data_IF_157968886882
#
_entry.id   IF_157968886882
#
_cell.length_a   1.000
_cell.length_b   1.000
_cell.length_c   1.000
_cell.angle_alpha   90.00
_cell.angle_beta   90.00
_cell.angle_gamma   90.00
#
_symmetry.space_group_name_H-M   'P 1'
#
loop_
_entity.id
_entity.type
_entity.pdbx_description
1 polymer ?
#
# COMPACT_ATOMS: atom_id res chain seq x y z
N UNK A 1 15.88 11.12 20.09
CA UNK A 1 14.75 10.13 19.25
C UNK A 1 13.42 10.26 18.90
N UNK A 2 13.46 10.15 17.76
CA UNK A 2 11.80 10.37 17.27
C UNK A 2 11.15 8.59 16.69
N UNK A 3 10.34 8.70 17.27
CA UNK A 3 9.39 7.79 17.48
C UNK A 3 8.79 6.92 16.08
N UNK A 4 8.92 6.36 15.45
CA UNK A 4 8.79 6.00 14.35
C UNK A 4 6.99 5.35 14.83
N UNK A 5 5.81 6.20 14.41
CA UNK A 5 5.20 5.36 13.86
C UNK A 5 4.06 7.08 14.04
N UNK A 6 3.22 7.27 13.23
CA UNK A 6 1.83 7.73 13.07
C UNK A 6 1.87 8.41 11.93
N UNK A 7 0.73 7.72 10.97
CA UNK A 7 0.09 8.57 9.70
C UNK A 7 -0.63 9.42 9.89
N UNK A 8 -0.92 9.91 10.87
CA UNK A 8 -1.53 11.21 11.50
C UNK A 8 -0.26 12.28 11.80
N UNK A 9 0.60 11.30 12.27
CA UNK A 9 1.78 12.55 12.75
C UNK A 9 2.20 13.38 11.95
N UNK A 10 2.65 12.87 10.38
CA UNK A 10 3.66 13.03 9.22
C UNK A 10 3.11 14.68 8.90
N UNK A 11 2.09 15.61 9.15
CA UNK A 11 1.75 16.72 8.88
C UNK A 11 1.66 17.66 10.07
N UNK A 12 2.01 17.13 11.20
CA UNK A 12 1.79 17.90 12.38
C UNK A 12 3.52 18.00 12.70
N UNK A 13 4.23 16.85 12.36
CA UNK A 13 5.71 16.79 12.31
C UNK A 13 6.42 17.61 11.19
N UNK A 14 5.62 17.76 10.25
CA UNK A 14 6.24 18.38 8.42
C UNK A 14 5.82 19.79 8.93
N UNK A 15 4.59 20.28 9.92
CA UNK A 15 4.20 21.56 10.01
C UNK A 15 5.63 22.34 11.19
N UNK A 16 5.55 21.46 11.93
CA UNK A 16 6.52 21.73 13.15
C UNK A 16 8.04 22.12 12.81
N UNK A 17 8.31 21.29 12.10
CA UNK A 17 10.03 21.28 11.17
C UNK A 17 9.94 22.83 10.21
N UNK A 18 8.39 23.15 9.87
CA UNK A 18 8.62 24.55 8.78
C UNK A 18 8.71 25.44 10.34
N UNK A 19 7.95 25.75 11.08
CA UNK A 19 8.03 26.77 12.24
C UNK A 19 9.82 27.15 12.94
N UNK A 20 10.39 25.30 12.88
CA UNK A 20 12.18 25.86 13.12
C UNK A 20 13.51 25.89 12.37
N UNK A 21 12.64 26.55 10.62
CA UNK A 21 13.61 26.37 9.66
C UNK A 21 13.15 27.85 8.99
N UNK A 22 13.09 28.83 9.54
CA UNK A 22 12.83 30.29 8.80
C UNK A 22 13.84 30.51 7.63
N UNK A 23 15.27 30.02 7.73
CA UNK A 23 16.39 29.86 6.51
C UNK A 23 16.43 28.63 5.90
N UNK A 24 16.02 27.49 5.79
CA UNK A 24 16.61 26.44 5.54
C UNK A 24 15.87 25.82 3.98
N UNK A 25 16.14 25.69 3.08
CA UNK A 25 15.28 25.13 2.02
C UNK A 25 15.03 24.03 2.40
N UNK A 26 13.93 23.31 2.06
CA UNK A 26 12.92 21.85 2.26
C UNK A 26 12.83 21.38 0.99
N UNK A 27 13.38 20.32 0.70
CA UNK A 27 12.77 19.14 0.02
C UNK A 27 12.27 18.11 0.25
N UNK A 28 11.21 17.74 -0.38
CA UNK A 28 9.97 17.10 0.38
C UNK A 28 9.97 15.58 -0.94
N UNK A 29 10.10 14.42 -0.23
CA UNK A 29 10.10 13.39 -1.50
C UNK A 29 8.68 12.41 -1.32
N UNK A 30 8.25 11.87 -1.79
CA UNK A 30 7.36 11.10 -1.50
C UNK A 30 6.85 10.04 -2.90
N UNK A 31 6.93 8.89 -3.08
CA UNK A 31 6.30 8.12 -3.80
C UNK A 31 4.76 8.22 -4.28
N UNK A 32 3.84 8.84 -3.50
CA UNK A 32 2.26 8.60 -3.84
C UNK A 32 2.11 9.84 -2.64
N UNK A 33 2.02 11.30 -3.74
CA UNK A 33 1.97 12.56 -2.70
C UNK A 33 0.13 12.88 -2.79
N UNK A 34 0.11 12.93 -0.68
CA UNK A 34 -1.14 13.15 -0.77
C UNK A 34 -2.18 14.14 -1.50
N UNK A 35 -3.29 13.49 -1.53
CA UNK A 35 -3.70 14.71 -2.57
C UNK A 35 -3.97 16.09 -2.19
N UNK A 36 -3.66 16.56 -1.15
CA UNK A 36 -4.02 18.02 -0.50
C UNK A 36 -2.27 18.73 -0.89
N UNK A 37 -1.44 17.77 -0.66
CA UNK A 37 0.12 18.19 -1.45
C UNK A 37 0.26 18.36 -2.63
N UNK A 38 -0.54 17.39 -3.42
CA UNK A 38 -0.69 17.81 -4.65
C UNK A 38 -1.42 18.88 -5.05
N UNK A 39 -2.21 19.16 -4.16
CA UNK A 39 -3.25 20.30 -4.84
C UNK A 39 -2.32 21.48 -4.86
N UNK A 40 -1.42 21.60 -3.03
CA UNK A 40 -0.87 22.92 -3.38
C UNK A 40 -0.03 22.94 -4.06
N UNK A 41 0.82 22.20 -4.95
CA UNK A 41 1.55 22.10 -5.92
C UNK A 41 0.93 22.52 -7.27
N UNK A 42 -0.10 21.62 -7.32
CA UNK A 42 -1.23 21.94 -8.79
C UNK A 42 -1.14 23.97 -9.16
N UNK A 43 -1.65 24.25 -7.85
CA UNK A 43 -2.18 25.66 -7.56
C UNK A 43 -0.64 26.85 -7.56
N UNK A 44 0.59 26.11 -7.62
CA UNK A 44 1.92 26.73 -8.15
C UNK A 44 2.12 27.57 -6.37
N UNK A 45 1.79 27.15 -4.95
CA UNK A 45 2.10 27.69 -4.19
C UNK A 45 3.25 26.73 -3.59
N UNK A 46 4.23 25.74 -4.22
CA UNK A 46 5.40 25.01 -4.61
C UNK A 46 5.43 24.73 -5.33
N UNK A 47 7.03 24.35 -5.96
CA UNK A 47 7.45 23.94 -6.96
C UNK A 47 7.28 21.97 -7.03
N UNK A 48 7.28 21.41 -8.36
CA UNK A 48 7.12 20.33 -8.13
C UNK A 48 7.99 19.68 -9.39
N UNK A 49 8.38 18.34 -9.03
CA UNK A 49 9.18 17.88 -9.61
C UNK A 49 9.09 16.16 -10.08
N UNK A 50 8.84 15.73 -11.19
CA UNK A 50 8.32 14.20 -11.14
C UNK A 50 9.22 13.70 -11.74
N UNK A 51 9.51 12.46 -10.91
CA UNK A 51 10.51 11.11 -11.36
C UNK A 51 9.85 10.48 -12.27
N UNK A 52 10.25 10.04 -13.34
CA UNK A 52 9.34 9.53 -14.48
C UNK A 52 9.90 8.14 -14.97
N UNK A 53 11.28 8.54 -14.78
CA UNK A 53 11.75 7.40 -15.50
C UNK A 53 12.38 5.89 -14.72
N UNK A 54 11.37 4.80 -14.99
CA UNK A 54 11.78 3.74 -14.24
C UNK A 54 12.79 3.69 -14.18
N UNK A 55 13.72 2.45 -13.09
CA UNK A 55 14.43 1.37 -12.83
C UNK A 55 14.80 0.86 -14.42
N UNK A 56 15.88 0.15 -14.45
CA UNK A 56 16.48 -0.62 -15.71
C UNK A 56 15.91 -2.00 -15.61
N UNK A 57 15.23 -2.92 -16.26
CA UNK A 57 15.09 -4.42 -15.68
C UNK A 57 14.00 -4.51 -14.92
N UNK A 58 13.17 -3.66 -14.85
CA UNK A 58 11.69 -3.86 -13.53
C UNK A 58 10.47 -4.04 -14.84
N UNK A 59 10.17 -5.01 -14.71
CA UNK A 59 8.37 -5.24 -15.12
C UNK A 59 7.15 -4.56 -14.26
N UNK A 60 6.12 -4.01 -14.83
CA UNK A 60 4.89 -3.86 -14.30
C UNK A 60 4.55 -4.54 -13.32
N UNK A 61 3.74 -4.21 -12.22
CA UNK A 61 3.12 -5.53 -11.60
C UNK A 61 1.63 -5.55 -12.21
N UNK A 62 1.48 -6.86 -12.65
CA UNK A 62 0.26 -7.52 -12.83
C UNK A 62 -0.87 -7.36 -12.13
N UNK A 63 -1.46 -6.26 -12.21
CA UNK A 63 -2.85 -5.83 -11.56
C UNK A 63 -3.99 -6.08 -11.01
N UNK A 64 -4.52 -7.33 -10.58
CA UNK A 64 -6.34 -7.81 -10.94
C UNK A 64 -6.93 -7.80 -9.73
N UNK A 65 -8.63 -7.10 -9.97
CA UNK A 65 -9.14 -6.98 -9.17
C UNK A 65 -10.53 -8.17 -9.46
N UNK A 66 -10.04 -8.95 -8.13
CA UNK A 66 -11.23 -10.36 -8.16
C UNK A 66 -11.96 -10.71 -7.48
N UNK A 67 -13.19 -10.92 -7.26
CA UNK A 67 -14.11 -11.56 -6.21
C UNK A 67 -13.17 -12.40 -5.39
N UNK A 68 -13.34 -12.21 -4.38
CA UNK A 68 -13.00 -13.24 -3.10
C UNK A 68 -13.26 -14.77 -3.31
N UNK A 69 -11.97 -15.69 -3.88
CA UNK A 69 -12.30 -16.90 -3.83
C UNK A 69 -10.99 -17.65 -3.33
N UNK A 70 -11.07 -18.55 -2.70
CA UNK A 70 -10.27 -19.63 -1.77
C UNK A 70 -9.00 -19.99 -3.27
N UNK A 71 -10.01 -20.57 -4.89
CA UNK A 71 -8.95 -20.94 -5.48
C UNK A 71 -8.19 -20.20 -6.20
N UNK A 72 -8.37 -18.66 -6.32
CA UNK A 72 -7.78 -17.57 -6.82
C UNK A 72 -6.32 -17.54 -5.70
N UNK A 73 -6.76 -17.81 -4.24
CA UNK A 73 -5.21 -17.66 -3.24
C UNK A 73 -4.50 -18.84 -3.39
N UNK A 74 -5.21 -20.18 -3.68
CA UNK A 74 -4.23 -21.26 -3.81
C UNK A 74 -3.73 -21.18 -5.11
N UNK A 75 -3.98 -20.87 -5.89
CA UNK A 75 -3.75 -20.74 -7.47
C UNK A 75 -2.73 -19.91 -6.99
N UNK A 76 -2.45 -18.60 -6.86
CA UNK A 76 -1.13 -17.64 -6.99
C UNK A 76 -0.44 -18.11 -5.73
N UNK A 77 -0.93 -18.72 -5.12
CA UNK A 77 -0.02 -18.94 -4.25
C UNK A 77 1.38 -20.11 -4.56
N UNK A 78 0.69 -21.77 -5.16
CA UNK A 78 1.38 -22.51 -5.47
C UNK A 78 2.02 -22.11 -6.98
N UNK A 79 1.47 -20.90 -7.79
CA UNK A 79 2.45 -20.42 -9.05
C UNK A 79 3.54 -19.70 -8.11
N UNK A 80 4.02 -19.23 -7.38
CA UNK A 80 4.37 -18.36 -6.63
C UNK A 80 5.40 -19.18 -5.98
N UNK A 81 4.98 -20.32 -5.27
CA UNK A 81 5.85 -21.34 -4.76
C UNK A 81 6.42 -22.47 -6.04
N UNK A 82 5.99 -21.96 -6.92
CA UNK A 82 6.65 -23.35 -8.08
C UNK A 82 7.58 -22.82 -8.87
N UNK A 83 8.05 -21.63 -8.90
CA UNK A 83 9.28 -20.93 -9.02
C UNK A 83 10.06 -20.39 -7.93
N UNK A 84 9.77 -20.73 -7.14
CA UNK A 84 10.82 -20.39 -5.98
C UNK A 84 10.56 -19.19 -5.40
N UNK A 85 9.70 -18.40 -5.04
CA UNK A 85 9.30 -16.85 -5.29
C UNK A 85 8.15 -17.19 -3.40
N UNK A 86 8.03 -15.95 -2.82
CA UNK A 86 7.14 -15.80 -1.92
C UNK A 86 5.81 -15.03 -2.03
N UNK A 87 5.24 -14.78 -1.37
CA UNK A 87 3.67 -14.04 -0.84
C UNK A 87 3.57 -13.52 -0.31
N UNK A 88 3.10 -12.08 -0.24
CA UNK A 88 2.65 -11.02 0.71
C UNK A 88 0.53 -11.44 1.12
N UNK A 89 0.32 -11.89 2.31
CA UNK A 89 -1.01 -11.48 2.38
C UNK A 89 -1.37 -10.79 3.16
N UNK A 90 -2.21 -9.64 2.52
CA UNK A 90 -2.53 -8.22 3.34
C UNK A 90 -4.03 -9.02 4.22
N UNK A 91 -4.48 -8.59 5.18
CA UNK A 91 -5.51 -8.68 5.96
C UNK A 91 -5.40 -7.55 6.69
N UNK A 92 -6.11 -6.45 6.32
CA UNK A 92 -6.12 -5.24 7.69
C UNK A 92 -6.97 -5.40 8.76
N UNK A 93 -7.88 -6.64 9.08
CA UNK A 93 -8.14 -6.91 10.37
C UNK A 93 -7.48 -7.97 11.21
N UNK A 94 -7.03 -7.60 11.91
CA UNK A 94 -6.59 -8.51 12.92
C UNK A 94 -7.38 -9.78 13.94
N UNK A 95 -8.62 -9.19 14.11
CA UNK A 95 -9.45 -9.83 14.40
C UNK A 95 -10.29 -11.39 13.53
N UNK A 96 -9.72 -11.32 11.95
CA UNK A 96 -9.71 -12.43 11.32
C UNK A 96 -8.50 -12.95 10.75
N UNK A 97 -7.33 -12.18 10.91
CA UNK A 97 -6.17 -12.72 10.64
C UNK A 97 -6.22 -13.95 10.80
N UNK A 98 -6.16 -14.93 11.42
CA UNK A 98 -5.84 -16.29 11.37
C UNK A 98 -6.76 -17.07 11.13
N UNK A 99 -8.00 -16.85 10.50
CA UNK A 99 -9.14 -17.71 10.04
C UNK A 99 -8.86 -17.08 8.79
N UNK A 100 -7.72 -16.30 8.23
CA UNK A 100 -7.07 -16.65 6.47
C UNK A 100 -5.63 -17.34 6.55
N UNK A 101 -5.08 -17.17 7.85
CA UNK A 101 -3.83 -18.34 8.00
C UNK A 101 -4.46 -19.63 7.92
N UNK A 102 -5.91 -20.13 8.35
CA UNK A 102 -6.45 -21.47 8.58
C UNK A 102 -7.05 -21.80 6.91
N UNK A 103 -7.30 -20.81 6.45
CA UNK A 103 -7.63 -21.19 4.93
C UNK A 103 -6.85 -21.01 4.17
N UNK A 104 -5.58 -20.50 4.43
CA UNK A 104 -4.45 -20.56 3.38
C UNK A 104 -3.74 -22.03 3.58
N UNK A 105 -3.31 -22.45 4.78
CA UNK A 105 -2.90 -24.18 5.11
C UNK A 105 -4.13 -24.52 4.72
N UNK A 106 -5.45 -24.48 5.00
CA UNK A 106 -6.24 -25.46 4.40
C UNK A 106 -5.97 -25.80 2.45
N UNK A 107 -5.82 -24.65 2.07
CA UNK A 107 -5.77 -24.75 0.48
C UNK A 107 -4.84 -25.10 0.22
N UNK A 108 -3.66 -24.93 0.57
CA UNK A 108 -1.99 -24.75 -0.04
C UNK A 108 -1.45 -25.79 1.57
N UNK A 109 -1.30 -26.56 1.71
CA UNK A 109 -1.21 -27.32 2.90
C UNK A 109 0.54 -27.60 2.76
N UNK A 110 1.13 -27.65 1.62
CA UNK A 110 2.80 -28.04 1.54
C UNK A 110 3.34 -26.48 2.04
N UNK A 111 2.40 -25.04 1.74
CA UNK A 111 3.03 -23.65 2.42
C UNK A 111 3.19 -22.96 3.72
N UNK A 112 4.83 -23.01 3.79
CA UNK A 112 5.32 -22.32 4.85
C UNK A 112 4.38 -21.20 5.21
N UNK A 113 3.44 -21.15 6.25
CA UNK A 113 2.97 -19.81 6.47
C UNK A 113 2.93 -19.00 7.52
N UNK A 114 3.70 -17.47 7.87
CA UNK A 114 3.03 -16.68 9.22
C UNK A 114 2.77 -15.91 9.11
N UNK A 115 2.47 -15.31 10.27
CA UNK A 115 1.12 -14.63 10.67
C UNK A 115 1.85 -13.36 11.51
N UNK A 116 1.64 -12.05 10.99
CA UNK A 116 2.28 -10.69 11.71
C UNK A 116 1.69 -9.51 11.46
N UNK A 117 1.39 -9.27 12.84
CA UNK A 117 0.53 -7.73 12.84
C UNK A 117 1.23 -6.93 14.48
N UNK A 118 0.51 -5.52 14.38
CA UNK A 118 1.01 -4.55 14.93
C UNK A 118 0.50 -4.50 16.26
N UNK A 119 -0.27 -5.87 17.06
CA UNK A 119 -0.42 -5.99 18.86
C UNK A 119 0.74 -7.25 19.18
N UNK A 120 1.03 -7.54 17.70
CA UNK A 120 2.24 -8.31 18.56
C UNK A 120 3.60 -7.48 19.24
N UNK A 121 4.46 -8.45 20.25
CA UNK A 121 5.25 -8.20 20.53
C UNK A 121 6.62 -7.93 19.67
N UNK A 122 7.08 -6.42 19.72
CA UNK A 122 7.95 -5.86 18.63
C UNK A 122 9.34 -6.93 18.27
N UNK A 123 9.78 -7.44 18.92
CA UNK A 123 11.06 -8.68 18.82
C UNK A 123 10.43 -10.07 18.60
N UNK A 124 9.01 -10.16 18.98
CA UNK A 124 8.56 -11.18 17.62
C UNK A 124 8.11 -11.13 17.04
N UNK A 125 7.20 -10.08 16.15
CA UNK A 125 7.55 -9.63 15.02
C UNK A 125 8.11 -9.23 14.08
N UNK A 126 9.91 -8.65 14.47
CA UNK A 126 10.81 -8.27 13.83
C UNK A 126 11.15 -9.98 13.52
N UNK A 127 11.57 -10.95 14.37
CA UNK A 127 11.86 -12.27 14.16
C UNK A 127 10.91 -12.87 13.01
N UNK A 128 9.85 -12.91 12.80
CA UNK A 128 8.95 -13.17 11.77
C UNK A 128 9.38 -12.54 10.40
N UNK A 129 9.39 -11.35 10.41
CA UNK A 129 9.99 -10.80 9.00
C UNK A 129 11.47 -10.99 9.03
N UNK A 130 11.89 -11.12 9.90
CA UNK A 130 13.89 -11.76 9.29
C UNK A 130 13.43 -13.22 9.23
N UNK A 131 12.96 -13.96 9.36
CA UNK A 131 12.65 -15.09 8.99
C UNK A 131 11.65 -15.35 7.31
N UNK A 132 10.88 -14.23 7.24
CA UNK A 132 10.22 -14.16 5.83
C UNK A 132 11.35 -13.86 4.72
N UNK A 133 12.27 -12.54 5.53
CA UNK A 133 13.13 -12.33 4.40
C UNK A 133 14.13 -13.62 4.13
N UNK A 134 14.68 -14.13 5.14
CA UNK A 134 15.55 -15.63 4.99
C UNK A 134 14.64 -16.86 4.15
N UNK A 135 13.71 -16.48 3.89
CA UNK A 135 13.19 -17.84 3.15
C UNK A 135 12.44 -19.18 4.00
N UNK A 136 12.21 -18.53 5.26
CA UNK A 136 11.85 -19.61 6.40
C UNK A 136 10.54 -19.77 6.17
N UNK A 137 9.89 -18.49 5.49
CA UNK A 137 8.09 -19.03 4.94
C UNK A 137 7.92 -18.68 3.56
N UNK A 138 6.79 -19.48 2.90
CA UNK A 138 6.11 -18.64 1.48
C UNK A 138 4.80 -17.95 1.74
N UNK A 139 4.81 -17.93 2.30
CA UNK A 139 3.40 -16.73 2.77
C UNK A 139 3.77 -15.94 4.11
N UNK A 140 3.79 -15.05 3.97
CA UNK A 140 3.66 -14.01 5.28
C UNK A 140 2.09 -13.23 5.51
N UNK A 141 1.24 -13.58 5.86
CA UNK A 141 -0.39 -13.08 6.49
C UNK A 141 0.03 -11.81 7.27
N UNK A 142 -0.14 -10.50 6.39
CA UNK A 142 0.47 -9.62 7.89
C UNK A 142 -0.63 -8.49 7.61
N UNK A 143 -1.33 -7.31 8.47
CA UNK A 143 -2.19 -6.49 8.22
C UNK A 143 -1.01 -5.54 7.47
N UNK A 144 -1.56 -3.81 7.60
CA UNK A 144 -0.74 -2.86 6.84
C UNK A 144 0.69 -2.70 7.38
N UNK A 145 1.23 -3.54 8.84
CA UNK A 145 2.61 -3.01 8.90
C UNK A 145 3.93 -3.02 8.00
N UNK A 146 3.28 -4.41 6.61
CA UNK A 146 4.17 -4.06 5.61
C UNK A 146 4.41 -2.63 5.15
N UNK A 147 4.12 -1.49 5.11
CA UNK A 147 4.18 -0.62 4.99
C UNK A 147 5.38 -0.26 5.10
N UNK A 148 5.88 -0.29 6.25
CA UNK A 148 7.04 -0.24 7.10
C UNK A 148 8.64 -0.09 6.10
N UNK A 149 9.04 -0.29 5.12
CA UNK A 149 10.44 -0.29 4.66
C UNK A 149 11.05 -1.87 4.54
N UNK A 150 9.80 -2.60 4.39
CA UNK A 150 10.70 -3.96 4.56
C UNK A 150 10.81 -4.04 2.91
N UNK A 151 11.99 -4.48 2.67
CA UNK A 151 12.56 -5.30 1.22
C UNK A 151 12.26 -6.69 1.21
N UNK A 152 11.53 -7.34 0.66
CA UNK A 152 11.95 -8.59 0.07
C UNK A 152 11.78 -9.19 -1.07
N UNK A 153 12.95 -9.08 -2.32
CA UNK A 153 13.04 -9.24 -3.60
C UNK A 153 12.30 -10.02 -4.22
N UNK A 154 12.36 -11.24 -2.85
CA UNK A 154 11.54 -12.44 -3.62
C UNK A 154 10.26 -12.37 -3.39
N UNK A 155 9.69 -11.54 -2.76
CA UNK A 155 8.40 -11.81 -2.85
C UNK A 155 7.91 -10.95 -3.98
N UNK A 156 7.18 -11.65 -4.72
CA UNK A 156 6.57 -10.99 -6.45
C UNK A 156 4.90 -11.23 -6.40
N UNK A 157 4.43 -12.30 -5.48
CA UNK A 157 3.44 -11.80 -5.26
C UNK A 157 2.58 -11.11 -3.86
N UNK A 158 1.19 -10.21 -4.23
CA UNK A 158 0.62 -9.48 -3.28
C UNK A 158 -0.69 -10.00 -3.48
N UNK A 159 -1.42 -10.52 -1.97
CA UNK A 159 -2.72 -10.46 -2.32
C UNK A 159 -3.11 -9.85 -1.24
N UNK A 160 -4.15 -8.86 -1.75
CA UNK A 160 -4.62 -7.87 -0.66
C UNK A 160 -5.87 -8.17 -0.54
N UNK A 161 -6.57 -8.56 0.92
CA UNK A 161 -8.39 -8.87 1.15
C UNK A 161 -9.03 -8.06 1.74
N UNK A 162 -9.70 -7.80 1.22
CA UNK A 162 -10.97 -6.86 1.20
C UNK A 162 -10.37 -5.27 0.92
N UNK A 163 -9.79 -5.49 -0.56
CA UNK A 163 -9.13 -3.98 -1.20
C UNK A 163 -10.08 -2.91 -1.25
N UNK A 164 -11.39 -3.22 -1.16
CA UNK A 164 -12.16 -1.73 -1.21
C UNK A 164 -12.05 -0.89 -0.02
N UNK A 165 -11.26 -1.27 1.19
CA UNK A 165 -11.51 -1.09 2.65
C UNK A 165 -10.09 0.05 2.15
N UNK A 166 -9.62 0.15 1.71
CA UNK A 166 -7.75 0.26 1.69
C UNK A 166 -8.05 1.88 0.99
N UNK A 167 -7.34 3.18 1.14
CA UNK A 167 -7.56 4.16 0.15
C UNK A 167 -6.83 3.54 -1.33
N UNK A 168 -6.52 4.50 -2.30
CA UNK A 168 -5.87 4.07 -3.33
C UNK A 168 -4.31 4.64 -3.40
N UNK A 169 -4.26 5.74 -2.57
CA UNK A 169 -2.53 5.62 -2.39
C UNK A 169 -2.01 4.27 -1.58
N UNK A 170 -3.20 3.68 -0.18
CA UNK A 170 -2.26 2.28 0.54
C UNK A 170 -2.35 1.42 -0.44
N UNK A 171 -3.21 1.42 -1.39
CA UNK A 171 -3.02 -0.10 -2.41
C UNK A 171 -1.88 0.40 -3.50
N UNK A 172 -1.87 1.28 -3.90
CA UNK A 172 -0.71 1.98 -4.32
C UNK A 172 0.97 1.67 -3.80
N UNK A 173 1.07 2.01 -2.40
CA UNK A 173 2.11 1.59 -1.69
C UNK A 173 2.58 0.29 -1.15
N UNK A 174 1.29 -0.32 -0.89
CA UNK A 174 0.94 -1.97 -1.09
C UNK A 174 1.58 -2.71 -1.96
N UNK A 175 1.13 -2.60 -3.36
CA UNK A 175 1.63 -3.17 -4.50
C UNK A 175 2.83 -3.21 -4.77
N UNK A 176 3.79 -1.62 -4.57
CA UNK A 176 4.69 -1.51 -4.49
C UNK A 176 6.24 -2.40 -3.59
N UNK A 177 5.60 -3.04 -2.91
CA UNK A 177 6.42 -4.35 -1.93
C UNK A 177 6.70 -5.41 -3.04
N UNK A 178 5.90 -5.52 -3.88
CA UNK A 178 6.39 -6.82 -4.94
C UNK A 178 7.00 -6.59 -6.23
N UNK A 179 7.49 -7.37 -6.94
CA UNK A 179 8.45 -6.46 -8.33
C UNK A 179 9.26 -5.61 -8.01
N UNK A 180 10.02 -5.78 -7.22
CA UNK A 180 11.62 -5.30 -7.07
C UNK A 180 12.76 -6.36 -7.25
N UNK A 181 12.16 -7.07 -8.31
CA UNK A 181 13.27 -8.19 -8.90
C UNK A 181 13.03 -7.79 -10.70
N UNK A 182 14.05 -8.72 -11.49
CA UNK A 182 14.02 -8.93 -12.55
C UNK A 182 12.67 -10.15 -13.20
N UNK A 183 11.53 -9.95 -11.86
CA UNK A 183 10.05 -11.66 -12.15
C UNK A 183 9.41 -10.69 -12.48
N UNK A 184 8.36 -11.45 -13.15
CA UNK A 184 7.24 -10.82 -13.27
C UNK A 184 6.17 -10.50 -11.86
N UNK A 185 5.80 -9.57 -11.56
CA UNK A 185 4.95 -9.72 -10.18
C UNK A 185 3.40 -9.59 -10.47
N UNK A 186 2.88 -9.86 -9.50
CA UNK A 186 1.36 -9.95 -9.30
C UNK A 186 0.61 -9.47 -8.15
N UNK A 187 -0.42 -8.69 -8.37
CA UNK A 187 -1.17 -8.09 -7.13
C UNK A 187 -2.64 -8.08 -7.10
N UNK A 188 -3.38 -8.92 -6.43
CA UNK A 188 -4.44 -9.46 -6.46
C UNK A 188 -5.11 -8.88 -5.83
N UNK A 189 -6.20 -7.73 -6.01
CA UNK A 189 -7.07 -7.25 -5.05
C UNK A 189 -8.73 -8.04 -4.92
N UNK A 190 -8.69 -8.55 -3.43
CA UNK A 190 -9.49 -9.25 -3.60
C UNK A 190 -10.98 -8.37 -2.88
N UNK A 191 -12.13 -8.62 -3.63
CA UNK A 191 -13.02 -7.50 -3.29
C UNK A 191 -14.39 -8.52 -2.77
N UNK A 192 -15.70 -7.91 -1.89
CA UNK A 192 -16.95 -8.17 -2.60
C UNK A 192 -17.31 -8.15 -4.12
N UNK A 193 -18.43 -9.02 -4.57
CA UNK A 193 -18.82 -8.34 -5.95
C UNK A 193 -18.67 -6.57 -6.31
N UNK A 194 -18.15 -6.33 -7.18
CA UNK A 194 -18.15 -4.77 -7.51
C UNK A 194 -19.47 -4.19 -7.53
N UNK A 195 -20.76 -5.29 -8.12
CA UNK A 195 -21.77 -4.54 -8.04
C UNK A 195 -22.49 -4.04 -6.35
N UNK A 196 -21.90 -4.96 -5.16
CA UNK A 196 -22.22 -4.12 -4.31
C UNK A 196 -21.24 -3.40 -3.59
N UNK A 197 -20.01 -2.90 -4.34
CA UNK A 197 -19.45 -2.25 -3.95
C UNK A 197 -20.39 -0.40 -3.84
N UNK A 198 -19.63 0.60 -2.50
CA UNK A 198 -19.89 2.25 -2.93
C UNK A 198 -19.60 2.16 -4.72
N UNK A 199 -19.62 3.56 -5.28
CA UNK A 199 -18.92 4.39 -6.44
C UNK A 199 -18.10 4.70 -6.44
N UNK A 200 -17.45 5.02 -5.10
CA UNK A 200 -16.39 5.52 -4.95
C UNK A 200 -15.06 4.72 -4.62
N UNK A 201 -15.92 3.40 -3.69
CA UNK A 201 -14.76 2.21 -3.45
C UNK A 201 -14.56 1.48 -4.96
N UNK A 202 -15.53 1.49 -5.76
CA UNK A 202 -15.50 0.43 -7.51
C UNK A 202 -14.28 1.70 -8.19
N UNK A 203 -14.26 3.02 -8.16
CA UNK A 203 -13.26 3.64 -8.74
C UNK A 203 -12.13 3.70 -8.23
N UNK A 204 -11.73 3.22 -6.99
CA UNK A 204 -10.75 3.35 -6.49
C UNK A 204 -10.17 2.14 -7.34
N UNK A 205 -10.31 0.86 -7.32
CA UNK A 205 -10.18 -0.12 -7.82
C UNK A 205 -9.66 -0.72 -9.43
N UNK A 206 -10.40 0.23 -9.88
CA UNK A 206 -10.58 0.42 -10.99
C UNK A 206 -9.16 1.38 -11.55
N UNK A 207 -9.20 2.47 -10.93
CA UNK A 207 -8.19 3.07 -11.04
C UNK A 207 -6.87 2.35 -10.70
N UNK A 208 -6.19 2.06 -9.56
CA UNK A 208 -5.51 0.83 -9.22
C UNK A 208 -4.95 -0.19 -10.21
N UNK A 209 -6.18 -1.13 -10.84
CA UNK A 209 -5.70 -2.16 -11.89
C UNK A 209 -5.01 -1.27 -13.68
N UNK A 210 -5.81 -0.02 -13.56
CA UNK A 210 -5.75 0.62 -14.87
C UNK A 210 -4.32 1.54 -15.13
N UNK A 211 -3.72 1.92 -13.82
CA UNK A 211 -2.72 2.47 -13.07
C UNK A 211 -1.43 1.49 -13.10
N UNK A 212 -0.94 0.43 -14.04
CA UNK A 212 -0.29 -0.32 -13.27
C UNK A 212 1.53 -0.37 -13.74
N UNK A 213 1.35 0.81 -14.63
CA UNK A 213 2.94 0.70 -15.20
C UNK A 213 3.69 1.70 -14.30
N UNK A 214 5.54 1.65 -14.50
CA UNK A 214 6.32 2.00 -13.55
C UNK A 214 6.09 3.68 -13.36
N UNK A 215 6.01 4.02 -12.29
CA UNK A 215 6.29 6.02 -12.17
C UNK A 215 4.79 6.13 -12.42
N UNK A 216 3.44 5.59 -12.42
CA UNK A 216 2.36 5.88 -12.18
C UNK A 216 1.84 6.83 -10.95
N UNK A 217 2.64 6.94 -10.15
CA UNK A 217 2.26 7.26 -8.36
C UNK A 217 1.44 8.88 -8.63
N UNK A 218 2.20 9.56 -9.53
CA UNK A 218 1.08 10.85 -9.79
C UNK A 218 0.05 10.81 -10.08
N UNK A 219 0.13 9.60 -11.06
CA UNK A 219 -1.26 9.65 -11.91
C UNK A 219 -2.78 9.25 -10.88
N UNK A 220 -1.68 8.00 -10.11
CA UNK A 220 -2.83 8.02 -8.87
C UNK A 220 -3.03 8.75 -7.83
N UNK A 221 -2.54 9.63 -7.70
CA UNK A 221 -2.53 10.67 -6.84
C UNK A 221 -3.82 11.70 -7.39
N UNK A 222 -4.39 11.85 -8.55
CA UNK A 222 -4.76 13.02 -9.31
C UNK A 222 -5.89 12.11 -9.42
N UNK A 223 -5.93 10.80 -9.98
CA UNK A 223 -7.05 10.05 -10.13
C UNK A 223 -7.82 10.06 -7.85
N UNK A 224 -7.12 10.05 -7.02
CA UNK A 224 -7.66 9.73 -5.61
C UNK A 224 -8.33 11.42 -5.43
N UNK A 225 -7.19 12.14 -5.57
CA UNK A 225 -8.11 13.73 -5.63
C UNK A 225 -9.46 13.98 -6.03
N UNK A 226 -9.44 12.99 -7.99
CA UNK A 226 -10.93 13.21 -8.27
C UNK A 226 -12.06 12.60 -8.21
N UNK A 227 -11.78 11.09 -7.69
CA UNK A 227 -12.41 10.17 -6.48
C UNK A 227 -13.16 10.94 -5.33
N UNK A 228 -12.15 11.59 -4.96
CA UNK A 228 -12.51 12.23 -3.44
C UNK A 228 -13.39 13.62 -4.26
N UNK A 229 -13.21 13.70 -5.28
CA UNK A 229 -14.07 15.50 -5.91
C UNK A 229 -13.61 16.75 -5.21
N UNK A 230 -13.57 17.56 -5.83
CA UNK A 230 -13.16 18.77 -5.82
C UNK A 230 -14.03 19.14 -4.32
N UNK A 231 -15.59 19.11 -4.41
CA UNK A 231 -16.07 19.59 -3.11
C UNK A 231 -15.89 19.20 -1.65
N UNK A 232 -15.38 18.01 -1.54
CA UNK A 232 -15.27 17.55 -0.38
C UNK A 232 -13.87 18.01 0.27
N UNK A 233 -12.93 18.43 -0.85
CA UNK A 233 -11.73 19.28 -0.31
C UNK A 233 -11.87 20.53 0.64
N UNK A 234 -13.00 21.23 0.60
CA UNK A 234 -13.28 22.24 1.25
C UNK A 234 -14.51 22.14 2.89
N UNK A 235 -14.38 20.70 2.33
CA UNK A 235 -15.40 20.14 4.11
C UNK A 235 -14.75 19.96 4.75
N UNK A 236 -15.29 19.99 6.31
CA UNK A 236 -14.08 20.02 7.41
C UNK A 236 -14.14 18.24 7.71
N UNK A 237 -14.76 17.43 6.69
CA UNK A 237 -14.02 15.78 7.11
C UNK A 237 -13.20 15.60 6.31
N UNK A 238 -12.00 15.78 6.26
CA UNK A 238 -10.32 15.99 5.83
C UNK A 238 -10.17 16.72 6.76
N UNK A 239 -9.58 15.71 7.88
CA UNK A 239 -8.66 16.50 9.03
C UNK A 239 -8.13 17.43 9.15
N UNK A 240 -8.78 18.60 10.06
CA UNK A 240 -7.70 19.89 10.24
C UNK A 240 -8.67 20.67 9.16
N UNK A 241 -9.14 21.87 10.50
CA UNK A 241 -9.31 23.33 9.76
C UNK A 241 -8.45 23.95 8.80
N UNK A 242 -9.49 24.32 7.82
CA UNK A 242 -8.46 25.52 6.92
C UNK A 242 -8.69 26.61 7.94
N UNK A 243 -9.17 27.14 8.88
CA UNK A 243 -9.85 28.35 9.78
C UNK A 243 -7.81 28.56 10.36
N UNK A 244 -6.63 28.09 10.26
CA UNK A 244 -5.61 28.52 10.47
C UNK A 244 -4.65 29.03 9.69
N UNK A 245 -4.85 29.49 8.13
CA UNK A 245 -4.69 29.85 7.01
C UNK A 245 -5.28 31.62 7.20
N UNK A 246 -4.61 32.45 8.45
CA UNK A 246 -4.46 33.78 8.53
C UNK A 246 -3.72 34.59 7.34
N UNK A 247 -4.30 35.33 7.35
CA UNK A 247 -3.95 36.91 6.50
C UNK A 247 -2.64 36.82 7.38
#
# INVERSE_FOLDING_TARGET
>A
EIGSGLVGSEMCIRDRLRQLKVNVDTLTMTATPIPRTLQFSLMGARDLSSITTPPPNRYPVQTEVERFNPDIIREAINFEMSRNGQVFFINNRIQNIYEMEALVRREVPDARVAVGHGQMEPEKLEKIILDFVNYEYDVLIATSIVESGIDVPNANTIIINNAQQFGLSDLHQLRGRVGRSNRKAFCYLLSPPLTSLTQEARRRLQAIENFSELGSGIHIAMQDLDIRGAGNMLGAEQSGFIADLGY
#
